data_IF_097693187848
#
_entry.id   IF_097693187848
#
_cell.length_a   1.000
_cell.length_b   1.000
_cell.length_c   1.000
_cell.angle_alpha   90.00
_cell.angle_beta   90.00
_cell.angle_gamma   90.00
#
_symmetry.space_group_name_H-M   'P 1'
#
loop_
_entity.id
_entity.type
_entity.pdbx_description
1 polymer ?
#
# COMPACT_ATOMS: atom_id res chain seq x y z
N UNK A 1 7.20 -47.72 0.87
CA UNK A 1 6.42 -46.72 0.18
C UNK A 1 7.17 -45.41 0.08
N UNK A 2 8.13 -44.46 -1.05
CA UNK A 2 8.78 -43.81 -1.07
C UNK A 2 7.67 -42.31 -1.50
N UNK A 3 7.80 -41.57 -0.36
CA UNK A 3 7.18 -39.98 -0.04
C UNK A 3 8.04 -39.19 -1.08
N UNK A 4 8.25 -39.51 -2.46
CA UNK A 4 8.62 -38.11 -3.26
C UNK A 4 7.74 -38.26 -4.50
N UNK A 5 6.71 -37.73 -4.98
CA UNK A 5 5.96 -37.06 -5.48
C UNK A 5 6.81 -35.98 -5.68
N UNK A 6 7.44 -35.52 -6.48
CA UNK A 6 7.56 -34.17 -6.87
C UNK A 6 6.55 -33.44 -7.71
N UNK A 7 6.14 -32.38 -7.08
CA UNK A 7 5.09 -31.59 -7.23
C UNK A 7 5.95 -30.90 -8.57
N UNK A 8 6.02 -31.16 -9.73
CA UNK A 8 5.96 -30.47 -10.87
C UNK A 8 5.34 -29.04 -10.76
N UNK A 9 6.74 -28.20 -10.10
CA UNK A 9 6.51 -26.60 -10.17
C UNK A 9 5.95 -25.98 -11.26
N UNK A 10 5.05 -26.59 -12.03
CA UNK A 10 4.44 -26.25 -13.24
C UNK A 10 4.14 -24.56 -13.42
N UNK A 11 4.64 -23.73 -13.35
CA UNK A 11 4.50 -22.06 -13.08
C UNK A 11 6.18 -21.85 -13.35
N UNK A 12 7.11 -22.14 -13.13
CA UNK A 12 8.54 -21.44 -13.38
C UNK A 12 8.97 -21.14 -14.07
N UNK A 13 8.26 -21.36 -15.05
CA UNK A 13 8.44 -20.43 -17.12
C UNK A 13 7.11 -20.42 -17.39
N UNK A 14 6.24 -20.04 -16.75
CA UNK A 14 4.98 -18.82 -17.31
C UNK A 14 5.66 -17.25 -17.44
N UNK A 15 6.00 -17.14 -18.87
CA UNK A 15 6.91 -16.59 -19.40
C UNK A 15 6.36 -14.98 -19.18
N UNK A 16 7.25 -14.25 -18.14
CA UNK A 16 6.34 -12.95 -17.92
C UNK A 16 6.14 -12.29 -19.45
N UNK A 17 5.01 -11.83 -19.72
CA UNK A 17 5.11 -10.58 -20.95
C UNK A 17 6.03 -9.65 -20.78
N UNK A 18 6.48 -8.80 -21.39
CA UNK A 18 7.37 -7.60 -21.33
C UNK A 18 6.48 -6.51 -21.18
N UNK A 19 5.43 -6.26 -21.59
CA UNK A 19 4.35 -5.63 -21.07
C UNK A 19 4.06 -5.32 -19.85
N UNK A 20 3.52 -6.74 -18.70
CA UNK A 20 3.31 -7.05 -17.53
C UNK A 20 4.89 -6.57 -16.69
N UNK A 21 5.73 -6.69 -16.93
CA UNK A 21 7.07 -6.66 -16.50
C UNK A 21 7.76 -4.72 -16.42
N UNK A 22 7.42 -3.92 -17.61
CA UNK A 22 7.63 -2.87 -17.64
C UNK A 22 6.47 -2.06 -16.89
N UNK A 23 5.02 -2.43 -16.60
CA UNK A 23 4.63 -2.20 -15.96
C UNK A 23 4.49 -2.42 -14.24
N UNK A 24 4.66 -3.21 -14.35
CA UNK A 24 5.58 -3.92 -12.76
C UNK A 24 6.31 -3.02 -11.99
N UNK A 25 7.05 -2.84 -12.90
CA UNK A 25 9.09 -2.27 -12.73
C UNK A 25 8.18 -0.73 -12.41
N UNK A 26 7.98 0.27 -13.59
CA UNK A 26 7.84 1.47 -13.55
C UNK A 26 6.83 1.65 -11.76
N UNK A 27 5.90 1.45 -11.86
CA UNK A 27 4.78 1.19 -11.11
C UNK A 27 5.47 0.83 -9.19
N UNK A 28 6.48 -0.23 -9.21
CA UNK A 28 6.98 -0.32 -8.17
C UNK A 28 8.18 0.39 -7.73
N UNK A 29 8.59 1.61 -8.94
CA UNK A 29 9.87 2.73 -8.90
C UNK A 29 8.80 3.72 -7.70
N UNK A 30 7.46 3.94 -8.55
CA UNK A 30 6.53 4.92 -8.24
C UNK A 30 6.39 4.37 -6.18
N UNK A 31 5.83 3.25 -6.52
CA UNK A 31 5.63 2.97 -5.31
C UNK A 31 6.65 3.28 -3.66
N UNK A 32 7.81 2.89 -4.44
CA UNK A 32 9.25 3.01 -3.51
C UNK A 32 9.18 4.45 -3.06
N UNK A 33 8.51 5.76 -4.09
CA UNK A 33 9.10 6.98 -3.83
C UNK A 33 7.11 7.30 -2.62
N UNK A 34 6.72 6.40 -2.99
CA UNK A 34 5.51 6.50 -2.13
C UNK A 34 5.79 6.32 -0.69
N UNK A 35 6.19 5.03 -0.71
CA UNK A 35 7.02 4.83 0.82
C UNK A 35 7.88 5.63 1.52
N UNK A 36 8.78 6.10 0.87
CA UNK A 36 9.39 7.14 1.41
C UNK A 36 8.81 8.45 1.44
N UNK A 37 8.45 8.92 0.71
CA UNK A 37 7.24 10.41 0.97
C UNK A 37 5.97 9.91 2.12
N UNK A 38 5.41 9.19 2.28
CA UNK A 38 3.97 8.91 3.15
C UNK A 38 4.90 8.48 4.65
N UNK A 39 6.13 8.12 4.57
CA UNK A 39 6.72 7.95 6.10
C UNK A 39 8.05 9.17 6.53
N UNK A 40 7.79 10.22 5.77
CA UNK A 40 8.49 11.26 6.17
C UNK A 40 6.94 12.23 6.40
N UNK A 41 6.36 11.86 5.70
CA UNK A 41 5.10 12.64 6.40
C UNK A 41 4.14 12.31 7.74
N UNK A 42 4.25 11.13 7.66
CA UNK A 42 4.17 10.85 9.32
C UNK A 42 5.40 10.75 10.33
N UNK A 43 6.28 10.72 10.12
CA UNK A 43 7.31 11.25 10.80
C UNK A 43 7.10 13.17 11.36
N UNK A 44 6.58 13.57 10.21
CA UNK A 44 6.45 15.20 10.70
C UNK A 44 4.86 15.29 11.60
N UNK A 45 3.54 13.94 11.70
CA UNK A 45 2.71 14.32 11.85
C UNK A 45 3.11 14.06 13.52
N UNK A 46 4.42 12.87 13.51
CA UNK A 46 4.31 12.37 14.99
C UNK A 46 5.02 13.86 15.67
N UNK A 47 5.19 14.81 15.56
CA UNK A 47 6.02 15.85 16.26
C UNK A 47 4.50 17.55 16.24
N UNK A 48 3.12 17.16 15.62
CA UNK A 48 2.47 17.64 15.60
C UNK A 48 0.88 17.38 15.85
N UNK A 49 0.91 16.24 17.27
CA UNK A 49 0.19 15.36 17.33
C UNK A 49 -1.62 16.00 17.38
N UNK A 50 -1.99 16.44 17.94
CA UNK A 50 -3.53 16.71 18.00
C UNK A 50 -4.22 17.31 17.20
N UNK A 51 -3.53 17.92 15.66
CA UNK A 51 -4.44 18.55 15.01
C UNK A 51 -4.75 17.63 13.37
N UNK A 52 -4.19 16.61 13.25
CA UNK A 52 -3.62 15.93 12.07
C UNK A 52 -4.03 14.51 11.99
N UNK A 53 -4.79 13.88 13.09
CA UNK A 53 -5.07 12.28 12.99
C UNK A 53 -5.63 11.54 11.96
N UNK A 54 -7.23 12.46 11.56
CA UNK A 54 -7.22 11.58 10.34
C UNK A 54 -6.21 11.94 9.02
N UNK A 55 -5.33 12.97 8.71
CA UNK A 55 -4.28 12.92 7.85
C UNK A 55 -3.11 11.94 8.02
N UNK A 56 -2.92 11.94 9.42
CA UNK A 56 -1.76 10.68 9.86
C UNK A 56 -2.22 9.67 9.22
N UNK A 57 -3.87 8.93 9.80
CA UNK A 57 -4.03 7.85 9.70
C UNK A 57 -4.37 7.17 7.75
N UNK A 58 -4.65 8.56 7.27
CA UNK A 58 -4.28 8.66 5.67
C UNK A 58 -3.13 8.44 5.14
N UNK A 59 -1.76 9.21 5.70
CA UNK A 59 -0.63 8.14 5.46
C UNK A 59 0.01 7.37 5.74
N UNK A 60 -0.60 6.54 6.88
CA UNK A 60 -0.30 5.35 7.51
C UNK A 60 -1.03 4.80 6.44
N UNK A 61 -2.35 4.73 6.11
CA UNK A 61 -2.94 3.92 4.92
C UNK A 61 -1.87 4.03 3.57
N UNK A 62 -1.65 5.09 3.30
CA UNK A 62 -1.11 5.46 1.92
C UNK A 62 0.45 4.76 1.79
N UNK A 63 1.14 4.70 3.05
CA UNK A 63 2.62 3.66 3.30
C UNK A 63 2.17 2.17 3.34
N UNK A 64 0.87 1.76 3.76
CA UNK A 64 0.48 0.06 3.68
C UNK A 64 0.00 0.02 2.13
N UNK A 65 -0.50 0.55 1.66
CA UNK A 65 -0.79 0.34 0.21
C UNK A 65 0.33 0.53 -0.62
N UNK A 66 1.53 1.21 -0.42
CA UNK A 66 2.60 1.34 -1.03
C UNK A 66 3.43 0.08 -0.90
N UNK A 67 3.66 -0.16 0.83
CA UNK A 67 4.21 -1.29 1.08
C UNK A 67 3.67 -2.86 0.60
N UNK A 68 2.36 -2.96 0.78
CA UNK A 68 1.94 -4.09 0.13
C UNK A 68 1.52 -4.62 -1.30
N UNK A 69 1.87 -3.60 -1.97
CA UNK A 69 2.44 -3.29 -3.60
C UNK A 69 3.51 -3.60 -3.76
N UNK A 70 4.59 -2.70 -2.95
CA UNK A 70 6.07 -3.62 -3.05
C UNK A 70 6.19 -5.07 -2.94
N UNK A 71 5.33 -5.41 -2.09
CA UNK A 71 5.57 -7.00 -1.66
C UNK A 71 4.54 -7.68 -2.52
N UNK A 72 3.70 -7.41 -3.45
CA UNK A 72 2.97 -8.41 -3.94
C UNK A 72 3.66 -8.24 -5.23
N UNK A 73 4.13 -7.47 -5.54
CA UNK A 73 4.60 -7.02 -7.47
C UNK A 73 6.35 -6.85 -7.79
N UNK A 74 6.80 -6.10 -6.46
CA UNK A 74 8.28 -6.31 -6.89
C UNK A 74 9.14 -7.25 -6.33
N UNK A 75 8.50 -8.27 -5.12
CA UNK A 75 9.38 -9.35 -5.00
C UNK A 75 8.70 -10.65 -5.66
N UNK A 76 7.50 -10.32 -6.67
CA UNK A 76 7.48 -11.15 -7.96
C UNK A 76 7.96 -11.41 -9.01
N UNK A 77 8.92 -9.82 -9.44
CA UNK A 77 9.57 -9.09 -9.85
C UNK A 77 10.72 -9.92 -9.44
N UNK A 78 10.93 -9.85 -8.53
CA UNK A 78 13.11 -9.93 -7.35
C UNK A 78 13.01 -11.76 -7.90
N UNK A 79 11.63 -12.83 -7.66
CA UNK A 79 11.88 -14.05 -7.52
C UNK A 79 11.98 -14.34 -8.95
N UNK A 80 11.83 -13.70 -10.21
CA UNK A 80 11.85 -13.72 -11.51
C UNK A 80 13.16 -13.93 -12.31
N UNK A 81 13.72 -13.00 -11.54
CA UNK A 81 15.36 -12.87 -11.60
C UNK A 81 15.84 -13.64 -11.07
N UNK A 82 15.85 -13.94 -9.71
CA UNK A 82 16.97 -14.16 -8.67
C UNK A 82 16.47 -16.20 -8.79
N UNK A 83 15.70 -16.57 -9.42
CA UNK A 83 15.49 -17.88 -9.51
C UNK A 83 15.77 -18.82 -8.97
N UNK A 84 15.28 -18.71 -7.47
CA UNK A 84 15.34 -19.16 -5.93
C UNK A 84 14.55 -19.55 -5.51
N UNK A 85 13.99 -21.10 -5.37
CA UNK A 85 13.09 -21.90 -4.78
C UNK A 85 12.56 -21.68 -3.18
N UNK A 86 13.75 -20.80 -2.34
CA UNK A 86 13.27 -20.73 -1.23
C UNK A 86 12.21 -19.33 -1.09
N UNK A 87 12.67 -18.48 -2.08
CA UNK A 87 11.87 -17.41 -2.23
C UNK A 87 10.41 -17.36 -2.77
N UNK A 88 10.58 -18.16 -3.55
CA UNK A 88 9.16 -19.10 -4.14
C UNK A 88 8.26 -19.62 -3.00
N UNK A 89 8.82 -20.07 -2.24
CA UNK A 89 8.22 -21.26 -1.61
C UNK A 89 7.42 -19.53 -0.18
N UNK A 90 8.15 -18.98 0.25
CA UNK A 90 7.84 -17.96 1.12
C UNK A 90 6.94 -17.11 0.47
N UNK A 91 7.20 -16.45 -0.91
CA UNK A 91 6.13 -15.61 -1.54
C UNK A 91 4.63 -16.35 -1.91
N UNK A 92 4.87 -17.63 -1.48
CA UNK A 92 3.05 -18.16 -2.02
C UNK A 92 2.61 -18.81 -0.76
N UNK A 93 3.21 -18.25 0.40
CA UNK A 93 2.73 -18.36 1.76
C UNK A 93 2.55 -16.94 2.14
N UNK A 94 2.70 -15.80 1.53
CA UNK A 94 2.22 -14.88 2.11
C UNK A 94 1.33 -14.08 1.26
N UNK A 95 1.43 -14.39 -0.18
CA UNK A 95 0.30 -13.48 -1.08
C UNK A 95 -0.47 -13.26 -0.47
N UNK A 96 -1.21 -14.26 -0.27
CA UNK A 96 -2.63 -14.40 0.04
C UNK A 96 -3.39 -13.15 1.21
N UNK A 97 -2.10 -13.41 2.44
CA UNK A 97 -3.01 -12.49 3.37
C UNK A 97 -2.89 -11.02 2.88
N UNK A 98 -1.23 -10.90 2.07
CA UNK A 98 -0.66 -8.97 1.52
C UNK A 98 -1.93 -8.60 0.70
N UNK A 99 -2.49 -10.00 0.06
CA UNK A 99 -3.62 -9.21 -1.33
C UNK A 99 -4.93 -9.07 -0.51
N UNK A 100 -4.95 -9.60 1.18
CA UNK A 100 -6.36 -9.51 1.33
C UNK A 100 -6.14 -7.81 2.13
N UNK A 101 -4.87 -7.71 3.23
CA UNK A 101 -4.62 -6.42 3.29
C UNK A 101 -5.01 -5.08 2.54
N UNK A 102 -4.46 -5.48 1.34
CA UNK A 102 -4.15 -4.42 -0.05
C UNK A 102 -5.47 -4.52 -0.35
N UNK A 103 -6.35 -5.34 -0.16
CA UNK A 103 -7.55 -4.40 -0.64
C UNK A 103 -8.62 -3.78 0.50
N UNK A 104 -8.29 -4.65 1.85
CA UNK A 104 -9.41 -3.72 2.77
C UNK A 104 -9.11 -2.45 3.04
N UNK A 105 -6.95 -2.35 2.83
CA UNK A 105 -6.83 -1.00 2.56
C UNK A 105 -7.18 -0.04 1.36
N UNK A 106 -7.35 -0.20 0.45
CA UNK A 106 -8.37 0.38 -0.59
C UNK A 106 -9.47 0.80 -0.47
N UNK A 107 -10.58 -0.41 -0.03
CA UNK A 107 -11.31 0.34 0.96
C UNK A 107 -11.76 0.93 1.45
N UNK A 108 -10.90 1.35 2.57
CA UNK A 108 -10.33 2.10 3.46
C UNK A 108 -10.27 3.48 3.16
N UNK A 109 -9.08 3.59 2.81
CA UNK A 109 -8.72 4.85 2.18
C UNK A 109 -9.93 6.22 1.49
N UNK A 110 -11.31 5.39 0.78
CA UNK A 110 -12.10 6.22 0.29
C UNK A 110 -12.85 6.86 1.77
N UNK A 111 -13.03 5.91 2.84
CA UNK A 111 -13.54 6.45 3.84
C UNK A 111 -12.87 7.66 4.79
N UNK A 112 -11.54 7.38 4.74
CA UNK A 112 -10.39 8.96 5.33
C UNK A 112 -10.85 9.60 4.46
N UNK A 113 -10.88 9.95 3.27
CA UNK A 113 -11.01 10.98 2.05
C UNK A 113 -12.27 11.96 2.89
N UNK A 114 -13.62 11.19 2.73
CA UNK A 114 -14.74 11.38 3.32
C UNK A 114 -14.54 12.09 4.34
N UNK A 115 -13.90 11.15 5.54
CA UNK A 115 -14.14 11.78 7.45
C UNK A 115 -13.19 13.18 7.01
N UNK A 116 -12.18 13.23 6.23
CA UNK A 116 -11.47 14.44 6.00
C UNK A 116 -12.26 16.02 5.53
N UNK A 117 -12.69 15.47 4.55
CA UNK A 117 -13.77 16.42 3.37
C UNK A 117 -14.95 17.04 4.78
N UNK A 118 -15.20 16.27 5.20
CA UNK A 118 -16.69 16.31 6.71
C UNK A 118 -15.53 17.45 8.30
N UNK A 119 -14.56 16.93 8.33
CA UNK A 119 -13.77 17.52 9.19
C UNK A 119 -13.91 19.13 8.74
N UNK A 120 -13.17 19.09 7.57
CA UNK A 120 -12.33 20.58 6.95
C UNK A 120 -13.88 21.85 6.76
N UNK A 121 -15.25 20.91 5.90
CA UNK A 121 -16.44 21.61 6.25
C UNK A 121 -16.93 22.01 6.93
N UNK A 122 -16.80 21.55 8.53
CA UNK A 122 -17.82 21.44 9.38
C UNK A 122 -16.47 22.93 10.25
N UNK A 123 -15.10 22.51 10.47
CA UNK A 123 -14.29 23.97 10.22
C UNK A 123 -14.45 25.06 9.84
N UNK A 124 -14.57 25.31 8.22
CA UNK A 124 -14.99 26.14 7.40
C UNK A 124 -16.59 27.40 7.90
N UNK A 125 -17.16 26.11 7.84
CA UNK A 125 -18.92 26.44 8.55
C UNK A 125 -18.68 27.01 9.60
N UNK A 126 -18.25 26.76 10.89
CA UNK A 126 -17.75 26.85 12.30
C UNK A 126 -17.26 28.31 12.32
N UNK A 127 -16.54 28.62 11.20
CA UNK A 127 -15.69 29.82 11.13
C UNK A 127 -16.62 30.79 10.81
N UNK A 128 -16.92 30.62 9.52
CA UNK A 128 -18.33 31.53 9.19
C UNK A 128 -19.49 31.87 10.32
N UNK A 129 -20.09 31.09 10.74
CA UNK A 129 -20.50 31.22 11.91
C UNK A 129 -20.65 32.53 12.93
N UNK A 130 -18.97 32.31 13.75
CA UNK A 130 -18.74 33.11 14.02
C UNK A 130 -18.33 34.48 13.96
N UNK A 131 -18.20 34.74 12.77
CA UNK A 131 -18.23 35.68 11.63
C UNK A 131 -19.40 36.86 11.38
N UNK A 132 -20.12 36.02 11.37
CA UNK A 132 -21.51 36.29 11.15
C UNK A 132 -22.30 36.59 12.29
N UNK A 133 -22.10 36.12 13.40
CA UNK A 133 -22.38 36.71 14.88
C UNK A 133 -21.49 38.19 15.36
N UNK A 134 -20.64 38.58 15.00
CA UNK A 134 -19.65 39.33 15.58
C UNK A 134 -19.83 40.75 14.34
N UNK A 135 -21.18 40.71 13.58
CA UNK A 135 -21.37 41.57 12.52
C UNK A 135 -22.84 42.20 12.85
#
# INVERSE_FOLDING_TARGET
MNISQEVEECGFFEGYTLQRFIIITAFSTVSLFGVLANTLLMAVFWRTLPVSVHLACLASMDMLICLTYLLLFGVDAGFVYLKDKTLFFLYHRYIVPIFFIAKTVQFAIPFLLILITLERYVWTTKKRTRCSILL
#
